data_IF_276316615727
#
_entry.id   IF_276316615727
#
_cell.length_a   1.000
_cell.length_b   1.000
_cell.length_c   1.000
_cell.angle_alpha   90.00
_cell.angle_beta   90.00
_cell.angle_gamma   90.00
#
_symmetry.space_group_name_H-M   'P 1'
#
loop_
_entity.id
_entity.type
_entity.pdbx_description
1 polymer ?
#
# COMPACT_ATOMS: atom_id res chain seq x y z
N UNK A 1 25.73 -30.43 44.99
CA UNK A 1 24.37 -30.70 43.82
C UNK A 1 23.51 -29.33 43.96
N UNK A 2 24.38 -28.25 43.40
CA UNK A 2 23.07 -27.22 43.24
C UNK A 2 24.48 -26.58 42.08
N UNK A 3 23.98 -26.93 40.57
CA UNK A 3 24.02 -25.42 39.89
C UNK A 3 23.54 -26.38 37.94
N UNK A 4 21.80 -25.88 38.59
CA UNK A 4 21.02 -26.25 37.26
C UNK A 4 20.59 -24.67 37.17
N UNK A 5 20.26 -23.51 38.09
CA UNK A 5 19.53 -22.69 38.05
C UNK A 5 20.36 -21.21 37.48
N UNK A 6 21.56 -20.82 36.44
CA UNK A 6 21.68 -20.34 35.98
C UNK A 6 21.37 -20.31 34.48
N UNK A 7 21.13 -21.20 33.82
CA UNK A 7 20.61 -21.31 32.50
C UNK A 7 19.59 -20.73 31.77
N UNK A 8 18.76 -19.68 32.77
CA UNK A 8 17.27 -19.89 31.96
C UNK A 8 17.01 -18.26 32.32
N UNK A 9 18.22 -17.14 31.99
CA UNK A 9 18.05 -15.22 32.33
C UNK A 9 18.71 -15.29 30.88
N UNK A 10 18.62 -15.73 29.30
CA UNK A 10 18.66 -15.16 28.65
C UNK A 10 18.00 -15.88 27.04
N UNK A 11 17.09 -15.26 27.09
CA UNK A 11 15.89 -15.31 26.04
C UNK A 11 14.61 -14.36 26.16
N UNK A 12 14.55 -13.27 26.75
CA UNK A 12 13.93 -12.18 26.03
C UNK A 12 14.46 -10.94 25.85
N UNK A 13 14.78 -10.54 25.19
CA UNK A 13 15.42 -9.07 24.30
C UNK A 13 13.84 -8.92 23.87
N UNK A 14 13.17 -7.73 23.72
CA UNK A 14 12.18 -6.97 23.27
C UNK A 14 12.29 -7.15 22.05
N UNK A 15 11.45 -7.69 21.03
CA UNK A 15 11.88 -7.45 19.91
C UNK A 15 11.92 -5.84 19.97
N UNK A 16 12.48 -5.11 19.19
CA UNK A 16 12.48 -3.84 18.20
C UNK A 16 10.65 -3.09 18.41
N UNK A 17 10.22 -2.59 19.23
CA UNK A 17 9.26 -2.08 18.14
C UNK A 17 9.05 -1.07 17.45
N UNK A 18 8.95 -1.11 16.30
CA UNK A 18 9.26 -0.40 15.15
C UNK A 18 8.12 0.31 15.29
N UNK A 19 8.46 1.95 15.79
CA UNK A 19 7.44 2.88 15.87
C UNK A 19 6.71 3.75 14.84
N UNK A 20 5.69 2.78 14.13
CA UNK A 20 4.93 2.98 13.00
C UNK A 20 3.92 4.25 13.10
N UNK A 21 4.19 5.42 13.70
CA UNK A 21 4.34 6.17 13.53
C UNK A 21 5.33 7.42 12.74
N UNK A 22 6.72 7.05 13.98
CA UNK A 22 7.85 7.45 13.08
C UNK A 22 8.03 6.56 11.06
N UNK A 23 8.03 5.65 11.49
CA UNK A 23 7.98 4.92 10.13
C UNK A 23 7.24 5.49 9.38
N UNK A 24 6.11 6.09 9.10
CA UNK A 24 4.92 6.99 8.85
C UNK A 24 5.41 8.02 8.31
N UNK A 25 6.06 9.00 9.55
CA UNK A 25 6.41 10.18 9.18
C UNK A 25 7.67 10.54 8.31
N UNK A 26 8.85 9.21 8.64
CA UNK A 26 9.64 8.88 6.98
C UNK A 26 9.38 8.49 6.00
N UNK A 27 8.07 7.78 6.14
CA UNK A 27 7.69 7.66 4.50
C UNK A 27 7.27 9.17 3.87
N UNK A 28 6.60 9.59 4.89
CA UNK A 28 5.77 10.86 3.81
C UNK A 28 6.97 11.78 3.77
N UNK A 29 7.92 12.10 4.60
CA UNK A 29 8.75 12.81 4.11
C UNK A 29 9.90 12.46 3.17
N UNK A 30 10.34 11.17 2.74
CA UNK A 30 10.93 10.51 1.90
C UNK A 30 10.03 10.89 0.30
N UNK A 31 9.01 10.83 0.64
CA UNK A 31 7.77 11.05 -0.73
C UNK A 31 7.46 12.69 -0.71
N UNK A 32 7.51 13.19 0.09
CA UNK A 32 7.53 15.03 -0.18
C UNK A 32 9.16 15.15 -0.67
N UNK A 33 10.46 14.48 -0.67
CA UNK A 33 11.59 14.44 -1.16
C UNK A 33 11.25 14.48 -2.67
N UNK A 34 10.98 13.58 -2.90
CA UNK A 34 11.06 13.03 -4.27
C UNK A 34 9.57 14.22 -5.34
N UNK A 35 8.62 14.43 -4.49
CA UNK A 35 7.92 15.90 -4.96
C UNK A 35 8.76 16.97 -5.35
N UNK A 36 9.39 17.74 -4.35
CA UNK A 36 10.51 18.92 -4.55
C UNK A 36 11.52 18.45 -5.52
N UNK A 37 12.37 17.03 -5.43
CA UNK A 37 12.95 16.40 -7.01
C UNK A 37 12.20 16.63 -8.33
N UNK A 38 11.04 16.37 -8.34
CA UNK A 38 10.45 16.10 -9.46
C UNK A 38 9.98 17.98 -10.04
N UNK A 39 10.01 18.60 -8.80
CA UNK A 39 9.37 20.45 -9.47
C UNK A 39 11.00 20.93 -9.77
N UNK A 40 11.78 20.37 -9.02
CA UNK A 40 13.47 20.93 -9.40
C UNK A 40 14.21 20.20 -10.55
N UNK A 41 13.87 19.59 -11.03
CA UNK A 41 14.20 18.66 -11.70
C UNK A 41 14.04 17.51 -12.84
N UNK A 42 12.50 18.31 -13.19
CA UNK A 42 11.65 17.87 -14.19
C UNK A 42 12.02 16.82 -15.40
N UNK A 43 13.01 17.22 -16.07
CA UNK A 43 13.56 16.64 -17.15
C UNK A 43 13.86 15.30 -16.09
N UNK A 44 14.26 14.85 -15.37
CA UNK A 44 14.95 13.92 -14.70
C UNK A 44 14.20 12.93 -13.78
N UNK A 45 13.02 13.03 -13.46
CA UNK A 45 12.38 12.75 -12.58
C UNK A 45 10.49 13.09 -12.78
N UNK A 46 10.30 12.05 -13.13
CA UNK A 46 8.85 12.37 -12.91
C UNK A 46 7.71 11.33 -11.96
N UNK A 47 6.79 12.02 -11.54
CA UNK A 47 5.60 11.54 -10.77
C UNK A 47 5.64 10.32 -10.52
N UNK A 48 5.69 9.44 -9.15
CA UNK A 48 5.51 8.07 -8.95
C UNK A 48 4.58 7.26 -9.23
N UNK A 49 4.71 6.27 -10.27
CA UNK A 49 3.54 5.51 -11.34
C UNK A 49 3.38 6.28 -12.69
N UNK A 50 3.80 7.69 -12.96
CA UNK A 50 4.12 7.39 -14.00
C UNK A 50 4.74 7.20 -15.27
N UNK A 51 3.73 6.77 -16.63
CA UNK A 51 4.86 6.15 -17.28
C UNK A 51 6.00 6.77 -17.92
N UNK A 52 6.93 6.10 -18.32
CA UNK A 52 8.17 6.56 -19.28
C UNK A 52 8.89 7.16 -18.24
N UNK A 53 9.16 6.77 -16.55
CA UNK A 53 9.88 7.22 -15.45
C UNK A 53 11.80 7.03 -16.25
N UNK A 54 12.21 8.71 -16.49
CA UNK A 54 13.42 8.21 -16.80
C UNK A 54 14.72 7.34 -16.06
N UNK A 55 15.17 6.14 -16.72
CA UNK A 55 16.25 6.15 -16.11
C UNK A 55 17.65 6.71 -15.33
N UNK A 56 17.83 6.79 -14.31
CA UNK A 56 19.00 7.80 -13.72
C UNK A 56 20.19 7.48 -14.29
N UNK A 57 20.79 8.41 -14.23
CA UNK A 57 22.39 8.07 -14.27
C UNK A 57 23.11 7.67 -13.04
N UNK A 58 24.10 6.63 -13.23
CA UNK A 58 24.76 6.51 -11.63
C UNK A 58 25.34 7.26 -11.24
N UNK A 59 25.04 7.60 -9.90
CA UNK A 59 25.76 8.59 -9.45
C UNK A 59 25.30 9.74 -8.95
N UNK A 60 23.89 10.08 -9.56
CA UNK A 60 23.42 11.30 -9.61
C UNK A 60 22.90 11.55 -8.15
N UNK A 61 22.86 10.95 -7.28
CA UNK A 61 23.23 11.37 -5.95
C UNK A 61 24.32 12.53 -5.59
N UNK A 62 25.35 12.55 -6.32
CA UNK A 62 26.09 13.54 -6.08
C UNK A 62 26.00 14.65 -6.57
N UNK A 63 25.49 14.86 -7.66
CA UNK A 63 25.00 15.94 -8.65
C UNK A 63 23.82 16.77 -7.42
N UNK A 64 23.02 16.30 -7.45
CA UNK A 64 21.60 16.19 -6.26
C UNK A 64 22.23 17.16 -5.25
N UNK A 65 23.14 16.70 -4.46
CA UNK A 65 23.82 17.10 -3.23
C UNK A 65 24.61 18.31 -3.70
N UNK A 66 25.21 18.42 -4.54
CA UNK A 66 26.02 19.99 -4.88
C UNK A 66 25.11 20.94 -5.66
N UNK A 67 23.60 20.35 -5.90
CA UNK A 67 22.87 21.68 -6.54
C UNK A 67 22.22 22.29 -5.41
N UNK A 68 21.79 20.64 -4.09
CA UNK A 68 20.77 21.08 -3.45
C UNK A 68 21.73 20.67 -1.90
N UNK A 69 22.58 21.19 -1.38
CA UNK A 69 23.14 20.91 -0.31
C UNK A 69 22.44 20.62 1.05
N UNK A 70 21.45 21.14 0.98
CA UNK A 70 20.64 21.21 2.81
C UNK A 70 19.77 19.55 2.84
N UNK A 71 20.00 18.35 1.41
CA UNK A 71 19.51 17.57 1.37
C UNK A 71 20.16 16.87 2.60
N UNK A 72 19.37 15.85 3.30
CA UNK A 72 20.41 14.77 4.15
C UNK A 72 20.70 13.73 3.16
N UNK A 73 21.74 13.36 3.23
CA UNK A 73 22.38 12.11 2.22
C UNK A 73 21.58 10.62 2.39
N UNK A 74 21.20 10.43 3.61
CA UNK A 74 20.41 9.26 3.65
C UNK A 74 19.02 9.61 3.31
N UNK A 75 18.28 10.56 3.83
CA UNK A 75 17.13 10.51 3.11
C UNK A 75 17.07 11.08 1.95
N UNK A 76 18.02 11.49 0.97
CA UNK A 76 18.35 11.06 -0.57
C UNK A 76 18.30 9.65 -0.76
N UNK A 77 19.08 8.93 -0.55
CA UNK A 77 19.53 7.88 -0.76
C UNK A 77 18.25 6.90 -0.29
N UNK A 78 17.37 7.38 0.19
CA UNK A 78 16.06 6.32 0.96
C UNK A 78 15.02 6.97 -0.63
N UNK A 79 15.16 8.03 -1.02
CA UNK A 79 14.34 8.60 -1.81
C UNK A 79 14.93 8.31 -3.18
N UNK A 80 15.74 7.84 -3.47
CA UNK A 80 16.00 7.27 -4.60
C UNK A 80 15.62 5.66 -4.88
N UNK A 81 16.17 5.17 -3.58
CA UNK A 81 15.40 3.61 -3.30
C UNK A 81 14.11 3.79 -3.78
N UNK A 82 13.35 4.35 -3.24
CA UNK A 82 11.69 4.44 -3.67
C UNK A 82 11.57 4.22 -4.95
N UNK A 83 12.23 5.43 -6.23
CA UNK A 83 11.87 5.75 -7.39
C UNK A 83 12.56 4.72 -8.31
N UNK A 84 13.86 4.60 -7.76
CA UNK A 84 14.41 3.36 -8.57
C UNK A 84 13.60 1.71 -8.00
N UNK A 85 12.94 1.34 -6.97
CA UNK A 85 12.55 0.39 -6.56
C UNK A 85 11.01 0.15 -7.15
N UNK A 86 10.17 1.29 -8.09
CA UNK A 86 9.05 1.03 -8.66
C UNK A 86 8.91 0.44 -9.99
N UNK A 87 7.63 -0.18 -10.06
CA UNK A 87 7.35 -1.12 -11.30
C UNK A 87 7.60 -0.35 -12.78
N UNK A 88 7.26 0.96 -12.80
CA UNK A 88 7.12 2.07 -13.60
C UNK A 88 9.05 2.23 -14.44
N UNK A 89 9.47 2.38 -13.29
CA UNK A 89 11.21 2.31 -13.41
C UNK A 89 12.06 1.20 -14.26
N UNK A 90 11.63 0.16 -13.82
CA UNK A 90 12.01 -1.05 -14.44
C UNK A 90 11.55 -1.15 -15.62
N UNK A 91 10.24 -0.81 -16.08
CA UNK A 91 9.57 -1.05 -17.42
C UNK A 91 10.23 0.01 -17.96
N UNK A 92 11.04 1.08 -17.58
CA UNK A 92 11.64 1.60 -18.35
C UNK A 92 13.54 1.66 -18.72
N UNK A 93 13.88 0.34 -17.87
CA UNK A 93 15.02 0.11 -17.66
C UNK A 93 14.50 -1.09 -19.09
N UNK A 94 14.00 -2.05 -18.70
CA UNK A 94 13.25 -3.35 -19.70
C UNK A 94 13.26 -2.40 -21.47
N UNK A 95 12.24 -1.24 -21.45
CA UNK A 95 12.19 -0.98 -22.50
C UNK A 95 13.39 -0.22 -22.84
N UNK A 96 14.73 -0.18 -22.58
CA UNK A 96 15.94 -0.21 -22.92
C UNK A 96 16.37 1.74 -23.02
N UNK A 97 15.54 2.30 -22.43
CA UNK A 97 15.32 3.89 -22.30
C UNK A 97 16.55 4.46 -21.45
N UNK A 98 17.54 5.30 -22.06
CA UNK A 98 18.50 5.80 -21.96
C UNK A 98 18.89 6.26 -20.22
N UNK A 99 19.83 6.50 -19.78
CA UNK A 99 19.82 6.89 -18.47
C UNK A 99 20.27 8.59 -18.84
N UNK A 100 19.72 9.42 -17.79
CA UNK A 100 19.28 10.57 -17.75
C UNK A 100 19.94 11.80 -16.63
N UNK A 101 20.89 12.51 -17.04
CA UNK A 101 21.10 13.24 -15.84
C UNK A 101 20.02 13.99 -15.57
N UNK A 102 20.47 15.24 -14.11
CA UNK A 102 19.68 16.27 -13.68
C UNK A 102 19.47 17.14 -14.76
N UNK A 103 19.71 17.64 -15.51
CA UNK A 103 19.70 18.46 -17.14
C UNK A 103 18.66 17.77 -18.13
N UNK A 104 18.56 16.22 -17.75
CA UNK A 104 17.81 15.46 -19.11
C UNK A 104 18.72 15.38 -20.34
N UNK A 105 20.32 15.51 -19.90
CA UNK A 105 21.33 14.77 -20.99
C UNK A 105 21.44 13.25 -20.74
N UNK A 106 21.12 12.56 -21.93
CA UNK A 106 21.54 11.49 -22.47
C UNK A 106 22.62 11.00 -22.06
N UNK A 107 23.17 10.32 -21.22
CA UNK A 107 24.40 9.79 -20.87
C UNK A 107 24.88 8.90 -21.01
N UNK A 108 24.60 7.48 -20.86
CA UNK A 108 24.68 6.18 -21.04
C UNK A 108 23.55 5.07 -21.11
N UNK A 109 23.63 4.43 -22.36
CA UNK A 109 22.35 3.23 -22.65
C UNK A 109 22.61 1.61 -20.97
N UNK A 110 21.40 1.65 -20.69
CA UNK A 110 21.12 0.47 -19.99
C UNK A 110 21.61 -1.04 -20.72
N UNK A 111 22.48 -1.59 -19.75
CA UNK A 111 22.96 -2.65 -20.70
C UNK A 111 22.13 -3.86 -20.25
N UNK A 112 22.08 -4.98 -21.48
CA UNK A 112 21.45 -6.00 -21.26
C UNK A 112 21.77 -7.15 -19.70
N UNK A 113 22.49 -6.87 -19.11
CA UNK A 113 22.64 -7.47 -18.38
C UNK A 113 21.51 -6.74 -16.69
N UNK A 114 21.15 -5.43 -16.52
CA UNK A 114 20.50 -4.54 -16.38
C UNK A 114 19.26 -4.59 -16.64
N UNK A 115 18.76 -5.07 -17.70
CA UNK A 115 17.50 -5.52 -18.41
C UNK A 115 16.97 -6.81 -17.57
N UNK A 116 18.09 -8.07 -18.12
CA UNK A 116 16.93 -9.20 -17.23
C UNK A 116 17.00 -9.14 -15.83
N UNK A 117 17.93 -8.38 -15.24
CA UNK A 117 17.64 -7.68 -13.97
C UNK A 117 16.34 -7.43 -13.60
N UNK A 118 16.04 -6.14 -14.31
CA UNK A 118 14.81 -5.27 -14.08
C UNK A 118 13.46 -6.20 -14.23
N UNK A 119 13.55 -7.25 -15.13
CA UNK A 119 12.36 -8.17 -15.77
C UNK A 119 12.42 -9.06 -14.61
N UNK A 120 13.50 -9.67 -13.74
CA UNK A 120 13.31 -10.54 -12.65
C UNK A 120 12.58 -9.57 -11.63
N UNK A 121 13.23 -8.50 -11.59
CA UNK A 121 12.51 -7.66 -10.08
C UNK A 121 11.16 -7.34 -10.38
N UNK A 122 10.45 -7.15 -11.75
CA UNK A 122 9.62 -6.36 -12.03
C UNK A 122 8.20 -8.14 -11.24
N UNK A 123 9.07 -8.65 -12.60
CA UNK A 123 8.01 -10.12 -12.35
C UNK A 123 7.99 -10.81 -10.80
N UNK A 124 8.92 -10.64 -9.94
CA UNK A 124 8.69 -10.79 -8.65
C UNK A 124 8.38 -9.60 -7.89
N UNK A 125 7.94 -8.76 -7.99
CA UNK A 125 7.21 -7.11 -7.68
C UNK A 125 5.61 -7.46 -8.19
N UNK A 126 5.38 -7.90 -9.25
CA UNK A 126 4.22 -8.09 -9.85
C UNK A 126 3.23 -9.51 -9.08
N UNK A 127 4.27 -10.63 -9.05
CA UNK A 127 4.09 -12.09 -8.59
C UNK A 127 3.57 -11.91 -6.94
N UNK A 128 4.13 -10.93 -6.42
CA UNK A 128 3.94 -10.53 -5.20
C UNK A 128 2.66 -9.33 -4.55
N UNK A 129 2.20 -8.87 -5.78
CA UNK A 129 0.89 -8.12 -5.67
C UNK A 129 -0.31 -9.10 -6.10
N UNK A 130 -0.16 -9.85 -7.34
CA UNK A 130 -1.13 -11.08 -7.51
C UNK A 130 -1.63 -11.44 -6.07
N UNK A 131 -0.29 -12.22 -5.61
CA UNK A 131 -1.16 -13.13 -4.07
C UNK A 131 -1.40 -12.60 -3.30
N UNK A 132 -0.93 -11.02 -3.34
CA UNK A 132 -1.72 -9.94 -2.21
C UNK A 132 -2.93 -9.87 -2.71
N UNK A 133 -3.75 -9.95 -4.17
CA UNK A 133 -4.97 -9.58 -4.31
C UNK A 133 -6.01 -10.85 -3.86
N UNK A 134 -5.01 -12.05 -4.77
CA UNK A 134 -5.76 -13.22 -4.60
C UNK A 134 -6.34 -13.66 -2.95
N UNK A 135 -5.15 -13.70 -1.98
CA UNK A 135 -5.42 -13.65 -0.63
C UNK A 135 -6.42 -12.51 -0.50
N UNK A 136 -6.95 -11.46 -0.50
CA UNK A 136 -7.70 -10.26 -0.43
C UNK A 136 -8.94 -10.81 -0.80
N UNK A 137 -9.20 -11.70 -2.14
CA UNK A 137 -10.41 -11.70 -2.81
C UNK A 137 -11.22 -12.81 -2.20
N UNK A 138 -10.14 -14.41 -1.31
CA UNK A 138 -10.13 -15.21 -0.99
C UNK A 138 -10.97 -14.96 0.28
N UNK A 139 -10.30 -13.95 1.13
CA UNK A 139 -11.12 -13.46 2.52
C UNK A 139 -12.35 -12.97 2.42
N UNK A 140 -12.99 -12.14 0.92
CA UNK A 140 -14.11 -12.11 1.10
C UNK A 140 -15.05 -13.26 0.65
N UNK A 141 -14.51 -13.98 -0.49
CA UNK A 141 -15.24 -15.30 -0.94
C UNK A 141 -15.36 -15.85 0.65
N UNK A 142 -14.40 -16.27 1.49
CA UNK A 142 -14.76 -17.18 2.37
C UNK A 142 -16.24 -16.14 3.98
N UNK A 143 -15.97 -14.96 3.58
CA UNK A 143 -16.82 -14.13 4.36
C UNK A 143 -17.87 -13.83 3.79
N UNK A 144 -18.57 -14.10 2.85
CA UNK A 144 -19.48 -13.95 1.62
C UNK A 144 -20.55 -15.71 1.93
N UNK A 145 -19.74 -16.82 2.22
CA UNK A 145 -19.76 -18.01 2.82
C UNK A 145 -20.15 -18.20 4.08
N UNK A 146 -19.33 -17.62 4.55
CA UNK A 146 -20.22 -17.42 6.64
C UNK A 146 -21.43 -17.07 6.46
N UNK A 147 -21.21 -15.63 5.99
CA UNK A 147 -22.86 -15.03 5.94
C UNK A 147 -23.64 -15.30 5.60
N UNK A 148 -23.75 -16.57 4.45
CA UNK A 148 -24.78 -17.19 3.92
C UNK A 148 -25.12 -18.26 4.89
N UNK A 149 -23.90 -19.14 5.03
CA UNK A 149 -23.97 -20.66 6.38
C UNK A 149 -24.72 -19.69 7.36
N UNK A 150 -23.96 -18.62 8.16
CA UNK A 150 -24.61 -18.27 9.75
C UNK A 150 -24.98 -16.98 9.85
N UNK A 151 -26.40 -16.57 9.20
CA UNK A 151 -26.70 -15.31 8.79
C UNK A 151 -27.08 -14.54 10.69
N UNK A 152 -27.30 -15.66 11.24
CA UNK A 152 -27.35 -15.19 12.89
C UNK A 152 -26.49 -14.11 13.07
N UNK A 153 -24.77 -14.82 12.96
CA UNK A 153 -23.29 -13.91 13.41
C UNK A 153 -23.09 -13.33 12.68
N UNK A 154 -23.44 -13.40 10.90
CA UNK A 154 -22.73 -12.18 10.16
C UNK A 154 -23.92 -12.05 9.24
N UNK A 155 -23.78 -10.53 8.80
CA UNK A 155 -24.15 -9.74 7.71
C UNK A 155 -23.07 -9.23 6.51
N UNK A 156 -23.93 -9.64 5.51
CA UNK A 156 -23.45 -8.61 4.14
C UNK A 156 -22.64 -7.58 4.42
N UNK A 157 -21.71 -6.89 3.41
CA UNK A 157 -20.90 -5.63 3.69
C UNK A 157 -21.70 -4.62 4.04
N UNK A 158 -22.49 -4.67 3.09
CA UNK A 158 -23.70 -3.47 2.77
C UNK A 158 -24.76 -3.37 3.59
N UNK A 159 -24.87 -4.25 4.62
CA UNK A 159 -26.14 -4.49 6.12
C UNK A 159 -25.37 -3.53 7.17
N UNK A 160 -26.46 -2.65 7.54
CA UNK A 160 -25.96 -1.94 8.93
C UNK A 160 -26.08 -2.69 10.17
N UNK A 161 -25.98 -2.55 10.61
CA UNK A 161 -26.06 -2.99 12.51
C UNK A 161 -25.21 -4.37 12.59
N UNK A 162 -24.13 -4.66 12.27
CA UNK A 162 -23.33 -6.10 12.27
C UNK A 162 -23.17 -6.31 13.19
N UNK A 163 -23.61 -7.56 13.97
CA UNK A 163 -23.34 -7.61 15.43
C UNK A 163 -21.75 -7.94 15.64
N UNK A 164 -21.65 -8.21 17.24
CA UNK A 164 -20.34 -8.01 17.34
C UNK A 164 -20.62 -9.60 17.89
N UNK A 165 -19.13 -10.25 17.20
CA UNK A 165 -18.42 -11.79 17.30
C UNK A 165 -18.30 -12.20 18.61
N UNK A 166 -18.58 -13.37 18.62
CA UNK A 166 -18.23 -14.14 20.00
C UNK A 166 -16.33 -14.12 20.12
N UNK A 167 -15.97 -14.25 21.08
CA UNK A 167 -14.44 -14.03 20.93
C UNK A 167 -14.05 -15.92 20.84
N UNK A 168 -13.09 -16.50 19.86
CA UNK A 168 -13.01 -17.62 19.65
C UNK A 168 -13.90 -17.85 18.56
N UNK A 169 -14.81 -17.33 17.86
CA UNK A 169 -15.85 -17.82 16.47
C UNK A 169 -14.87 -18.64 15.60
N UNK A 170 -13.44 -18.67 15.91
CA UNK A 170 -12.85 -19.42 14.61
C UNK A 170 -12.58 -20.85 14.93
N UNK A 171 -12.94 -21.32 16.25
CA UNK A 171 -12.88 -22.58 16.16
C UNK A 171 -13.96 -23.44 16.00
N UNK A 172 -15.69 -22.39 16.20
CA UNK A 172 -16.58 -23.13 16.05
C UNK A 172 -16.65 -23.15 14.29
N UNK A 173 -16.58 -22.39 13.88
CA UNK A 173 -16.58 -22.36 12.59
C UNK A 173 -15.69 -23.44 11.80
N UNK A 174 -14.40 -23.86 12.06
CA UNK A 174 -13.64 -24.35 11.45
C UNK A 174 -14.25 -26.07 12.06
N UNK A 175 -15.65 -26.32 13.09
CA UNK A 175 -15.63 -27.23 13.18
C UNK A 175 -16.84 -27.48 12.70
N UNK A 176 -17.60 -26.17 11.91
CA UNK A 176 -19.18 -26.43 10.91
C UNK A 176 -18.37 -26.56 9.93
N UNK A 177 -17.69 -25.97 9.26
CA UNK A 177 -16.68 -25.94 7.98
C UNK A 177 -15.43 -26.34 8.08
N UNK A 178 -15.07 -27.83 8.12
CA UNK A 178 -14.12 -27.89 8.33
C UNK A 178 -13.22 -28.32 6.37
N UNK A 179 -14.14 -27.60 5.42
CA UNK A 179 -13.47 -27.37 4.20
C UNK A 179 -12.80 -25.71 4.14
N UNK A 180 -12.82 -25.44 4.94
CA UNK A 180 -11.72 -24.11 5.63
C UNK A 180 -11.12 -23.96 6.28
N UNK A 181 -9.73 -23.28 5.92
CA UNK A 181 -8.37 -23.76 6.88
C UNK A 181 -8.26 -22.06 7.99
N UNK A 182 -7.44 -22.46 8.64
CA UNK A 182 -8.05 -21.45 9.83
C UNK A 182 -7.32 -19.76 9.32
N UNK A 183 -6.29 -19.58 7.97
CA UNK A 183 -5.82 -18.81 7.79
C UNK A 183 -6.85 -17.82 7.02
N UNK A 184 -7.33 -18.29 6.30
CA UNK A 184 -8.83 -17.92 5.59
C UNK A 184 -9.67 -17.72 6.44
N UNK A 185 -10.30 -18.34 7.45
CA UNK A 185 -11.04 -17.90 8.10
C UNK A 185 -10.54 -16.71 9.21
N UNK A 186 -9.25 -16.30 9.69
CA UNK A 186 -8.89 -15.46 10.49
C UNK A 186 -8.93 -14.02 9.43
N UNK A 187 -8.30 -13.99 7.89
CA UNK A 187 -8.74 -13.12 7.19
C UNK A 187 -10.02 -13.21 6.75
N UNK A 188 -11.17 -13.41 6.33
CA UNK A 188 -12.24 -13.33 6.73
C UNK A 188 -12.91 -12.53 7.95
N UNK A 189 -12.91 -12.91 9.23
CA UNK A 189 -12.99 -12.13 10.46
C UNK A 189 -12.11 -10.82 10.17
N UNK A 190 -11.20 -10.76 10.13
CA UNK A 190 -9.81 -9.69 10.06
C UNK A 190 -11.39 -8.86 8.96
N UNK A 191 -11.21 -9.18 8.22
CA UNK A 191 -12.35 -8.02 7.04
C UNK A 191 -13.82 -7.87 7.76
N UNK A 192 -14.39 -9.11 8.50
CA UNK A 192 -15.27 -8.28 9.17
C UNK A 192 -15.36 -7.33 10.07
N UNK A 193 -14.17 -7.49 11.07
CA UNK A 193 -14.17 -7.06 12.52
C UNK A 193 -13.72 -5.84 12.57
N UNK A 194 -12.66 -5.68 11.49
CA UNK A 194 -12.58 -3.72 10.81
C UNK A 194 -13.57 -3.34 9.86
N UNK A 195 -14.66 -3.47 9.24
CA UNK A 195 -15.43 -2.89 8.85
C UNK A 195 -16.33 -1.93 9.95
N UNK A 196 -16.69 -0.60 8.83
CA UNK A 196 -17.08 0.53 10.00
C UNK A 196 -18.27 0.02 10.52
N UNK A 197 -19.18 -0.73 9.51
CA UNK A 197 -20.75 -0.87 10.14
C UNK A 197 -20.00 -2.08 11.95
N UNK A 198 -19.73 -2.73 11.57
CA UNK A 198 -19.04 -3.77 12.92
C UNK A 198 -18.54 -2.60 14.04
N UNK A 199 -17.70 -1.68 13.56
CA UNK A 199 -16.91 -0.95 14.73
C UNK A 199 -17.87 0.50 14.96
N UNK A 200 -18.82 0.30 14.34
CA UNK A 200 -20.19 1.17 15.00
C UNK A 200 -20.87 0.91 16.24
N UNK A 201 -21.37 -1.02 15.81
CA UNK A 201 -21.49 -1.60 16.93
C UNK A 201 -21.31 -2.02 18.04
N UNK A 202 -20.07 -1.53 18.14
CA UNK A 202 -18.93 -2.43 19.41
C UNK A 202 -19.45 -1.05 20.46
N UNK A 203 -20.19 -1.22 21.07
CA UNK A 203 -20.37 -0.32 22.16
C UNK A 203 -20.47 -1.39 23.68
N UNK A 204 -20.15 -0.60 24.55
CA UNK A 204 -19.72 -1.20 25.42
C UNK A 204 -21.17 -1.80 26.08
N UNK A 205 -21.09 -3.14 26.74
CA UNK A 205 -22.68 -4.27 26.90
C UNK A 205 -22.54 -4.61 25.99
N UNK A 206 -22.81 -4.23 24.46
CA UNK A 206 -23.12 -5.10 23.54
C UNK A 206 -22.87 -6.72 22.90
N UNK A 207 -24.26 -7.19 23.04
CA UNK A 207 -24.16 -8.66 23.18
C UNK A 207 -23.25 -9.31 22.14
N UNK A 208 -22.09 -10.13 22.67
CA UNK A 208 -21.35 -11.28 21.51
C UNK A 208 -21.99 -12.21 21.11
N UNK A 209 -22.21 -12.42 19.92
CA UNK A 209 -23.34 -13.77 19.42
C UNK A 209 -22.12 -14.57 18.83
N UNK A 210 -22.76 -15.76 19.03
CA UNK A 210 -22.07 -17.29 18.35
C UNK A 210 -22.77 -17.58 16.87
N UNK A 211 -22.49 -18.74 16.23
CA UNK A 211 -22.74 -18.52 15.20
C UNK A 211 -24.63 -18.70 14.84
N UNK A 212 -24.65 -19.70 16.30
CA UNK A 212 -26.25 -19.58 16.30
C UNK A 212 -27.22 -18.58 16.45
N UNK A 213 -26.46 -17.61 16.89
CA UNK A 213 -27.11 -15.94 17.22
C UNK A 213 -27.31 -15.94 18.78
N UNK A 214 -26.62 -17.01 19.39
CA UNK A 214 -27.09 -16.62 20.89
C UNK A 214 -26.08 -15.76 21.39
N UNK A 215 -26.37 -14.64 22.80
CA UNK A 215 -25.50 -14.11 23.25
C UNK A 215 -24.65 -15.27 23.98
N UNK A 216 -23.26 -14.86 24.31
CA UNK A 216 -22.33 -15.92 24.85
C UNK A 216 -21.48 -14.61 25.64
N UNK A 217 -20.73 -13.44 25.54
CA UNK A 217 -19.96 -12.59 26.01
C UNK A 217 -20.67 -11.25 25.77
N UNK A 218 -20.27 -10.28 26.03
CA UNK A 218 -20.67 -8.97 26.38
C UNK A 218 -19.65 -8.35 25.41
N UNK A 219 -19.46 -7.23 25.15
CA UNK A 219 -18.35 -5.80 24.79
C UNK A 219 -18.11 -5.39 25.93
N UNK A 220 -16.96 -5.53 26.50
CA UNK A 220 -16.24 -4.46 27.56
C UNK A 220 -16.37 -3.01 26.87
N UNK A 221 -15.83 -2.16 28.21
CA UNK A 221 -15.66 -0.86 27.90
C UNK A 221 -14.17 -0.23 27.43
N UNK A 222 -12.76 -0.85 27.49
CA UNK A 222 -11.91 -1.33 26.59
C UNK A 222 -12.09 -1.52 24.75
N UNK A 223 -12.77 -2.51 25.39
CA UNK A 223 -13.22 -2.76 23.50
C UNK A 223 -13.83 -1.83 22.50
N UNK A 224 -14.41 -1.31 23.38
CA UNK A 224 -15.81 0.07 22.98
C UNK A 224 -14.75 1.65 22.58
N UNK A 225 -13.96 1.47 23.62
CA UNK A 225 -13.13 2.70 23.39
C UNK A 225 -12.10 2.35 22.19
N UNK A 226 -11.59 1.13 22.28
CA UNK A 226 -10.49 0.83 21.10
C UNK A 226 -11.36 0.93 19.83
N UNK A 227 -12.81 0.38 20.07
CA UNK A 227 -13.79 0.77 18.29
C UNK A 227 -13.85 1.60 18.11
N UNK A 228 -13.98 2.71 18.91
CA UNK A 228 -14.12 4.42 18.52
C UNK A 228 -12.98 5.14 18.15
N UNK A 229 -11.64 4.70 18.71
CA UNK A 229 -10.38 5.18 18.18
C UNK A 229 -9.94 4.52 16.96
N UNK A 230 -10.54 3.33 16.41
CA UNK A 230 -10.39 3.01 15.60
C UNK A 230 -11.49 3.33 14.19
N UNK A 231 -12.64 3.40 14.66
CA UNK A 231 -13.86 4.48 13.68
C UNK A 231 -13.62 5.82 13.34
N UNK A 232 -13.24 6.91 14.54
CA UNK A 232 -12.87 7.74 14.24
C UNK A 232 -11.17 7.99 12.86
N UNK A 233 -10.35 6.95 13.17
CA UNK A 233 -9.00 6.80 12.36
C UNK A 233 -9.89 6.48 10.97
N UNK A 234 -10.40 5.29 10.83
CA UNK A 234 -11.24 4.69 9.62
C UNK A 234 -11.75 5.89 8.87
N UNK A 235 -12.80 6.92 9.69
CA UNK A 235 -13.68 8.14 9.27
C UNK A 235 -12.51 9.51 8.60
N UNK A 236 -11.56 9.76 9.43
CA UNK A 236 -10.04 10.29 8.68
C UNK A 236 -9.56 10.07 7.63
N UNK A 237 -9.25 8.76 7.48
CA UNK A 237 -8.14 8.20 6.36
C UNK A 237 -9.63 8.77 5.11
N UNK A 238 -10.97 7.95 5.23
CA UNK A 238 -12.06 7.30 3.86
C UNK A 238 -12.09 9.26 3.74
N UNK A 239 -12.07 9.99 4.76
CA UNK A 239 -12.19 11.70 4.48
C UNK A 239 -10.77 12.11 3.60
N UNK A 240 -9.84 11.94 3.83
CA UNK A 240 -8.57 12.09 3.47
C UNK A 240 -8.46 11.43 1.68
N UNK A 241 -8.87 9.94 2.00
CA UNK A 241 -9.33 9.36 0.56
C UNK A 241 -9.99 10.46 -0.69
N UNK A 242 -11.18 11.02 -0.03
CA UNK A 242 -12.23 11.43 -0.64
C UNK A 242 -11.51 12.53 -1.66
N UNK A 243 -10.62 13.62 -0.58
CA UNK A 243 -10.01 14.53 -0.80
C UNK A 243 -8.85 14.73 -1.87
N UNK A 244 -8.19 13.38 -1.73
CA UNK A 244 -6.99 13.18 -2.36
C UNK A 244 -7.65 12.60 -4.19
N UNK A 245 -8.77 12.18 -3.95
CA UNK A 245 -9.14 11.25 -5.31
C UNK A 245 -9.71 12.87 -6.15
N UNK A 246 -10.48 13.51 -5.06
CA UNK A 246 -11.50 15.05 -5.67
C UNK A 246 -10.10 15.91 -6.15
N UNK A 247 -8.83 15.93 -5.69
CA UNK A 247 -7.42 16.91 -6.34
C UNK A 247 -7.50 16.09 -7.43
N UNK A 248 -6.79 14.48 -7.28
CA UNK A 248 -6.27 13.89 -8.47
C UNK A 248 -7.29 14.35 -9.77
N UNK A 249 -9.03 14.05 -9.74
CA UNK A 249 -9.59 14.66 -11.50
C UNK A 249 -9.33 15.66 -11.10
N UNK A 250 -9.38 16.84 -10.29
CA UNK A 250 -9.02 18.34 -10.47
C UNK A 250 -8.09 18.35 -11.39
N UNK A 251 -6.69 18.05 -11.28
CA UNK A 251 -5.16 17.73 -11.99
C UNK A 251 -5.41 17.05 -13.24
N UNK A 252 -6.27 15.88 -13.39
CA UNK A 252 -6.08 15.21 -14.39
C UNK A 252 -7.45 16.40 -15.48
N UNK A 253 -8.47 16.67 -14.91
CA UNK A 253 -9.56 17.38 -15.93
C UNK A 253 -8.97 18.69 -16.27
N UNK A 254 -8.08 19.49 -15.53
CA UNK A 254 -7.28 20.71 -15.84
C UNK A 254 -5.83 21.29 -16.08
N UNK A 255 -5.44 19.61 -16.92
CA UNK A 255 -4.12 20.04 -17.66
C UNK A 255 -4.81 20.40 -19.17
N UNK A 256 -4.17 21.38 -19.92
CA UNK A 256 -4.64 21.89 -20.87
C UNK A 256 -3.87 20.77 -22.28
N UNK A 257 -5.07 19.68 -23.00
CA UNK A 257 -5.27 18.95 -23.83
C UNK A 257 -4.13 20.04 -24.84
N UNK A 258 -2.29 19.71 -25.04
CA UNK A 258 -1.93 19.82 -26.04
C UNK A 258 -1.62 19.34 -27.15
N UNK A 259 -2.86 20.30 -27.73
CA UNK A 259 -3.07 19.45 -29.24
C UNK A 259 -2.01 20.02 -30.26
N UNK A 260 -1.54 18.50 -30.90
CA UNK A 260 -0.38 18.42 -31.52
C UNK A 260 -0.70 19.02 -32.76
N UNK A 261 -0.36 20.34 -33.38
CA UNK A 261 0.01 21.20 -33.76
C UNK A 261 0.84 20.27 -35.19
N UNK A 262 -0.10 19.18 -36.07
CA UNK A 262 0.39 18.62 -37.29
C UNK A 262 1.27 19.71 -38.25
N UNK A 263 2.19 19.58 -38.46
CA UNK A 263 3.00 20.26 -39.59
C UNK A 263 2.10 20.14 -40.68
N UNK A 264 1.72 21.58 -40.66
CA UNK A 264 1.55 21.88 -42.78
C UNK A 264 2.59 21.31 -43.88
N UNK A 265 2.33 20.55 -44.64
CA UNK A 265 2.94 20.04 -45.98
C UNK A 265 3.49 21.02 -46.82
N UNK A 266 4.65 21.39 -47.12
CA UNK A 266 5.29 22.18 -48.06
C UNK A 266 4.32 22.32 -49.77
N UNK A 267 3.88 23.20 -50.14
CA UNK A 267 3.33 23.55 -51.54
C UNK A 267 4.69 23.19 -52.47
N UNK A 268 4.85 22.58 -53.27
CA UNK A 268 5.52 22.54 -54.34
C UNK A 268 4.99 23.32 -55.27
N UNK A 269 5.14 24.47 -55.78
CA UNK A 269 4.99 24.90 -57.08
C UNK A 269 5.93 24.26 -58.20
N UNK A 270 4.86 23.80 -59.52
CA UNK A 270 6.04 23.45 -60.50
C UNK A 270 5.84 24.70 -61.35
N UNK A 271 6.98 24.80 -62.24
CA UNK A 271 7.60 25.58 -63.37
C UNK A 271 6.58 25.53 -64.64
N UNK A 272 6.85 26.49 -65.48
CA UNK A 272 6.12 26.89 -66.67
C UNK A 272 6.41 26.02 -67.58
#
# INVERSE_FOLDING_TARGET
MTDTTERQAAADQPRRSIDREAQKRSHAEVRALLDELIDAFPDCFKPHGAKDQPPLVIGVEADILLRRPHIAPDRLSRALQVYTTGPEYYRSLIAGLPRVDLDGVVRTVVTSDEIQQAEKLLAEFESKARSRKVAASEGHAVLAALVVSFPACFKPRDARGRPAVAIGIHAEILERRPDLDLARVRKALWLYVTSLDYLRGMTAGAPRVNLEGMVTQTVTESEATNAKHRLAFLRDRMKAARVAAQEKARRENGAPRVDASTPSKPTVAGPL
#
